data_IF_663487157271
#
_entry.id   IF_663487157271
#
_cell.length_a   1.000
_cell.length_b   1.000
_cell.length_c   1.000
_cell.angle_alpha   90.00
_cell.angle_beta   90.00
_cell.angle_gamma   90.00
#
_symmetry.space_group_name_H-M   'P 1'
#
loop_
_entity.id
_entity.type
_entity.pdbx_description
1 polymer ?
#
# COMPACT_ATOMS: atom_id res chain seq x y z
N UNK A 1 -65.36 -68.66 -82.94
CA UNK A 1 -63.98 -68.81 -83.47
C UNK A 1 -63.36 -67.33 -83.93
N UNK A 2 -64.76 -67.05 -84.85
CA UNK A 2 -64.29 -65.99 -86.04
C UNK A 2 -63.96 -64.40 -85.68
N UNK A 3 -65.14 -64.51 -84.37
CA UNK A 3 -64.86 -62.48 -83.93
C UNK A 3 -63.37 -62.44 -82.96
N UNK A 4 -62.76 -63.18 -82.27
CA UNK A 4 -61.33 -62.72 -81.70
C UNK A 4 -60.95 -62.66 -83.01
N UNK A 5 -60.38 -63.63 -83.83
CA UNK A 5 -59.83 -63.33 -84.68
C UNK A 5 -59.87 -61.88 -85.65
N UNK A 6 -60.94 -61.02 -86.17
CA UNK A 6 -61.36 -60.11 -86.19
C UNK A 6 -60.70 -59.54 -85.51
N UNK A 7 -60.90 -59.48 -84.26
CA UNK A 7 -61.04 -58.04 -83.18
C UNK A 7 -59.01 -58.06 -82.74
N UNK A 8 -58.54 -59.20 -83.12
CA UNK A 8 -57.10 -59.39 -82.79
C UNK A 8 -56.32 -58.53 -84.14
N UNK A 9 -56.94 -58.51 -85.36
CA UNK A 9 -56.41 -58.01 -86.56
C UNK A 9 -57.21 -56.15 -86.81
N UNK A 10 -57.94 -56.09 -85.91
CA UNK A 10 -58.19 -54.58 -85.83
C UNK A 10 -57.48 -53.84 -84.72
N UNK A 11 -56.91 -54.50 -83.79
CA UNK A 11 -56.33 -54.50 -82.55
C UNK A 11 -54.61 -54.27 -83.07
N UNK A 12 -54.80 -54.89 -84.40
CA UNK A 12 -53.09 -55.27 -84.26
C UNK A 12 -52.90 -53.96 -85.43
N UNK A 13 -53.78 -53.73 -86.39
CA UNK A 13 -53.74 -52.66 -87.35
C UNK A 13 -53.72 -51.47 -86.81
N UNK A 14 -54.64 -51.18 -85.26
CA UNK A 14 -54.33 -49.88 -84.61
C UNK A 14 -52.96 -49.54 -83.85
N UNK A 15 -52.05 -51.12 -83.39
CA UNK A 15 -50.42 -50.68 -82.80
C UNK A 15 -49.95 -50.22 -84.45
N UNK A 16 -50.14 -50.70 -85.48
CA UNK A 16 -49.36 -50.50 -86.76
C UNK A 16 -49.81 -48.79 -87.08
N UNK A 17 -50.39 -49.03 -87.03
CA UNK A 17 -50.46 -47.11 -87.52
C UNK A 17 -50.42 -46.21 -86.42
N UNK A 18 -50.58 -46.73 -84.95
CA UNK A 18 -49.88 -45.41 -84.11
C UNK A 18 -48.39 -45.80 -84.15
N UNK A 19 -48.22 -46.55 -84.56
CA UNK A 19 -46.07 -46.69 -84.65
C UNK A 19 -45.78 -45.84 -85.65
N UNK A 20 -46.76 -46.15 -87.01
CA UNK A 20 -46.37 -45.45 -88.26
C UNK A 20 -45.89 -43.66 -88.06
N UNK A 21 -47.16 -43.26 -87.09
CA UNK A 21 -47.75 -42.07 -86.45
C UNK A 21 -46.48 -41.83 -85.77
N UNK A 22 -45.72 -42.42 -84.98
CA UNK A 22 -45.05 -42.32 -83.79
C UNK A 22 -43.51 -41.93 -84.37
N UNK A 23 -43.56 -42.97 -85.69
CA UNK A 23 -42.38 -43.04 -86.57
C UNK A 23 -42.33 -41.52 -87.44
N UNK A 24 -43.61 -41.25 -88.08
CA UNK A 24 -43.73 -40.14 -89.03
C UNK A 24 -43.45 -38.28 -88.17
N UNK A 25 -43.86 -38.66 -86.93
CA UNK A 25 -43.54 -37.42 -86.03
C UNK A 25 -42.67 -37.45 -85.37
N UNK A 26 -41.82 -38.58 -85.50
CA UNK A 26 -40.48 -38.59 -84.91
C UNK A 26 -39.69 -38.15 -86.06
N UNK A 27 -39.57 -38.31 -86.96
CA UNK A 27 -38.47 -38.02 -88.43
C UNK A 27 -39.30 -36.34 -88.77
N UNK A 28 -40.01 -36.24 -88.18
CA UNK A 28 -40.69 -34.57 -88.45
C UNK A 28 -40.05 -33.95 -87.98
N UNK A 29 -39.98 -34.05 -86.33
CA UNK A 29 -39.34 -33.20 -84.96
C UNK A 29 -37.95 -33.43 -85.40
N UNK A 30 -37.44 -34.58 -85.99
CA UNK A 30 -35.59 -34.47 -86.75
C UNK A 30 -35.39 -33.77 -87.82
N UNK A 31 -36.85 -33.12 -88.80
CA UNK A 31 -36.51 -32.43 -89.64
C UNK A 31 -36.81 -30.94 -89.45
N UNK A 32 -37.44 -30.68 -88.28
CA UNK A 32 -37.78 -29.37 -88.14
C UNK A 32 -36.49 -28.85 -86.54
N UNK A 33 -35.73 -29.84 -86.11
CA UNK A 33 -34.86 -28.83 -85.69
C UNK A 33 -33.46 -28.40 -86.72
N UNK A 34 -33.62 -27.50 -86.89
CA UNK A 34 -32.88 -26.72 -87.71
C UNK A 34 -32.19 -26.09 -86.54
N UNK A 35 -30.65 -26.40 -86.62
CA UNK A 35 -29.58 -26.04 -85.74
C UNK A 35 -29.75 -24.76 -86.07
N UNK A 36 -30.03 -23.61 -85.33
CA UNK A 36 -30.07 -22.60 -85.73
C UNK A 36 -27.96 -22.80 -84.55
N UNK A 37 -27.33 -22.89 -85.65
CA UNK A 37 -26.26 -22.40 -86.18
C UNK A 37 -25.13 -21.34 -85.04
N UNK A 38 -24.79 -21.16 -83.99
CA UNK A 38 -24.73 -20.19 -83.72
C UNK A 38 -23.41 -18.91 -84.95
N UNK A 39 -24.22 -17.95 -84.75
CA UNK A 39 -23.36 -16.49 -85.19
C UNK A 39 -22.11 -16.45 -84.71
N UNK A 40 -21.05 -16.63 -85.53
CA UNK A 40 -20.13 -16.92 -85.32
C UNK A 40 -19.51 -15.51 -84.66
N UNK A 41 -20.29 -14.06 -85.04
CA UNK A 41 -20.07 -12.82 -84.43
C UNK A 41 -20.89 -12.30 -83.26
N UNK A 42 -21.52 -13.77 -82.58
CA UNK A 42 -21.98 -13.39 -80.91
C UNK A 42 -20.93 -14.26 -79.78
N UNK A 43 -20.40 -15.08 -80.76
CA UNK A 43 -19.79 -15.76 -79.58
C UNK A 43 -18.20 -14.63 -79.64
N UNK A 44 -18.23 -14.13 -80.80
CA UNK A 44 -17.02 -13.19 -80.17
C UNK A 44 -17.39 -12.03 -79.23
N UNK A 45 -17.85 -11.67 -79.57
CA UNK A 45 -18.76 -10.54 -78.32
C UNK A 45 -18.94 -11.06 -77.26
N UNK A 46 -19.33 -12.42 -76.95
CA UNK A 46 -19.90 -12.92 -75.98
C UNK A 46 -18.29 -13.32 -74.95
N UNK A 47 -17.28 -13.36 -75.74
CA UNK A 47 -15.94 -13.71 -75.21
C UNK A 47 -15.36 -12.42 -74.79
N UNK A 48 -15.86 -11.15 -75.11
CA UNK A 48 -15.24 -9.75 -74.85
C UNK A 48 -16.38 -9.51 -73.26
N UNK A 49 -16.94 -9.81 -73.60
CA UNK A 49 -17.79 -9.25 -72.47
C UNK A 49 -17.25 -10.71 -70.89
N UNK A 50 -16.76 -12.00 -71.39
CA UNK A 50 -16.56 -12.82 -69.75
C UNK A 50 -15.23 -12.27 -69.75
N UNK A 51 -14.26 -11.93 -70.95
CA UNK A 51 -12.81 -11.34 -70.79
C UNK A 51 -12.82 -9.73 -69.63
N UNK A 52 -13.70 -9.23 -70.16
CA UNK A 52 -13.96 -7.89 -69.05
C UNK A 52 -13.97 -7.87 -68.23
N UNK A 53 -15.62 -9.19 -68.08
CA UNK A 53 -16.07 -9.71 -66.05
C UNK A 53 -14.81 -9.96 -65.56
N UNK A 54 -14.23 -11.32 -66.19
CA UNK A 54 -13.11 -12.01 -65.52
C UNK A 54 -12.08 -10.43 -64.83
N UNK A 55 -11.84 -9.60 -65.77
CA UNK A 55 -10.83 -8.28 -65.36
C UNK A 55 -11.18 -7.87 -64.34
N UNK A 56 -12.51 -7.48 -64.32
CA UNK A 56 -13.62 -6.58 -63.34
C UNK A 56 -13.28 -7.26 -62.21
N UNK A 57 -13.94 -8.94 -62.43
CA UNK A 57 -13.43 -9.22 -60.58
C UNK A 57 -11.67 -9.55 -60.28
N UNK A 58 -11.41 -9.65 -61.42
CA UNK A 58 -9.44 -9.98 -60.72
C UNK A 58 -8.95 -7.94 -59.95
N UNK A 59 -9.31 -7.41 -60.53
CA UNK A 59 -9.61 -6.34 -60.22
C UNK A 59 -10.01 -5.84 -58.56
N UNK A 60 -11.23 -6.42 -58.44
CA UNK A 60 -11.95 -6.63 -57.32
C UNK A 60 -11.32 -7.38 -56.13
N UNK A 61 -10.57 -8.85 -56.48
CA UNK A 61 -10.15 -9.45 -56.03
C UNK A 61 -8.96 -8.78 -55.69
N UNK A 62 -8.05 -7.82 -55.81
CA UNK A 62 -7.10 -7.19 -55.95
C UNK A 62 -7.30 -5.92 -54.68
N UNK A 63 -8.35 -5.23 -55.08
CA UNK A 63 -8.59 -4.24 -53.62
C UNK A 63 -9.35 -5.16 -52.70
N UNK A 64 -10.00 -6.47 -52.92
CA UNK A 64 -9.96 -6.80 -51.16
C UNK A 64 -8.82 -7.24 -50.74
N UNK A 65 -8.02 -7.66 -51.05
CA UNK A 65 -6.55 -8.39 -50.60
C UNK A 65 -5.93 -7.42 -50.11
N UNK A 66 -6.06 -6.02 -50.65
CA UNK A 66 -5.26 -4.57 -50.18
C UNK A 66 -6.07 -4.37 -49.25
N UNK A 67 -7.46 -4.07 -49.17
CA UNK A 67 -8.35 -3.82 -47.79
C UNK A 67 -8.03 -4.68 -46.85
N UNK A 68 -7.58 -6.36 -46.71
CA UNK A 68 -7.52 -6.86 -45.84
C UNK A 68 -6.04 -6.72 -44.87
N UNK A 69 -5.20 -6.46 -45.45
CA UNK A 69 -4.04 -6.60 -45.30
C UNK A 69 -3.89 -4.87 -44.97
N UNK A 70 -4.46 -4.10 -45.33
CA UNK A 70 -4.64 -3.02 -44.27
C UNK A 70 -5.64 -2.96 -42.72
N UNK A 71 -6.60 -3.45 -42.98
CA UNK A 71 -7.56 -3.71 -42.13
C UNK A 71 -6.08 -4.98 -40.59
N UNK A 72 -5.47 -5.80 -41.40
CA UNK A 72 -4.81 -6.87 -39.94
C UNK A 72 -3.74 -5.64 -40.10
N UNK A 73 -3.41 -5.25 -40.69
CA UNK A 73 -2.21 -3.97 -40.21
C UNK A 73 -2.68 -3.00 -39.21
N UNK A 74 -3.90 -2.68 -38.89
CA UNK A 74 -4.54 -1.80 -37.98
C UNK A 74 -5.06 -2.86 -36.69
N UNK A 75 -5.43 -3.90 -36.85
CA UNK A 75 -5.54 -4.93 -35.51
C UNK A 75 -4.55 -4.97 -35.13
N UNK A 76 -3.34 -5.89 -36.23
CA UNK A 76 -2.18 -5.82 -35.36
C UNK A 76 -1.46 -4.72 -34.65
N UNK A 77 -1.27 -3.31 -35.17
CA UNK A 77 -1.02 -2.06 -34.52
C UNK A 77 -2.44 -1.98 -32.91
N UNK A 78 -3.19 -2.03 -33.14
CA UNK A 78 -4.41 -1.95 -32.23
C UNK A 78 -3.84 -3.17 -30.85
N UNK A 79 -4.26 -4.38 -31.10
CA UNK A 79 -3.78 -5.20 -30.17
C UNK A 79 -2.27 -5.02 -29.63
N UNK A 80 -0.88 -4.72 -30.56
CA UNK A 80 0.01 -4.37 -29.98
C UNK A 80 -0.20 -3.40 -28.82
N UNK A 81 -1.20 -2.12 -28.76
CA UNK A 81 -1.18 -1.18 -28.00
C UNK A 81 -1.78 -1.24 -27.08
N UNK A 82 -2.93 -2.23 -27.36
CA UNK A 82 -3.36 -3.27 -25.82
C UNK A 82 -2.34 -3.76 -25.05
N UNK A 83 -1.98 -5.00 -25.73
CA UNK A 83 -0.97 -5.62 -24.61
C UNK A 83 0.12 -4.97 -23.94
N UNK A 84 0.61 -3.62 -24.57
CA UNK A 84 1.41 -3.02 -23.91
C UNK A 84 0.73 -2.04 -22.69
N UNK A 85 -0.57 -1.63 -23.35
CA UNK A 85 -1.25 -1.24 -21.90
C UNK A 85 -1.64 -1.99 -20.64
N UNK A 86 -2.08 -2.88 -21.47
CA UNK A 86 -2.20 -4.00 -20.62
C UNK A 86 -1.11 -4.63 -19.22
N UNK A 87 0.00 -5.16 -20.29
CA UNK A 87 1.18 -4.90 -19.31
C UNK A 87 1.75 -4.19 -18.24
N UNK A 88 1.23 -2.32 -18.72
CA UNK A 88 1.73 -1.27 -18.12
C UNK A 88 0.80 -1.56 -17.09
N UNK A 89 -0.34 -1.59 -17.19
CA UNK A 89 -1.28 -1.50 -15.85
C UNK A 89 -1.29 -2.71 -15.21
N UNK A 90 -0.90 -3.95 -14.80
CA UNK A 90 -0.41 -4.97 -14.20
C UNK A 90 0.64 -4.80 -13.72
N UNK A 91 1.99 -4.13 -14.40
CA UNK A 91 2.82 -3.48 -13.81
C UNK A 91 2.59 -2.38 -12.60
N UNK A 92 2.40 -1.44 -12.85
CA UNK A 92 1.22 -0.38 -12.09
C UNK A 92 0.62 -1.37 -10.87
N UNK A 93 -0.32 -2.23 -11.15
CA UNK A 93 -1.17 -3.04 -10.02
C UNK A 93 -0.50 -3.18 -8.98
N UNK A 94 0.57 -4.37 -9.95
CA UNK A 94 2.15 -4.84 -8.75
C UNK A 94 2.48 -3.94 -7.99
N UNK A 95 2.99 -3.07 -8.42
CA UNK A 95 3.95 -2.04 -8.09
C UNK A 95 2.94 -0.87 -7.04
N UNK A 96 1.47 -1.05 -7.15
CA UNK A 96 0.80 -0.38 -6.04
C UNK A 96 0.48 -1.34 -4.64
N UNK A 97 0.46 -2.17 -4.90
CA UNK A 97 -0.05 -3.46 -3.87
C UNK A 97 1.11 -3.55 -3.54
N UNK A 98 2.36 -3.42 -3.73
CA UNK A 98 3.41 -3.81 -2.90
C UNK A 98 3.68 -2.14 -2.32
N UNK A 99 3.61 -1.21 -2.52
CA UNK A 99 3.66 0.12 -1.62
C UNK A 99 2.41 -0.14 -0.53
N UNK A 100 1.10 -0.39 -1.11
CA UNK A 100 -0.20 -0.49 0.13
C UNK A 100 0.38 -1.26 0.99
N UNK A 101 1.03 -2.33 0.52
CA UNK A 101 1.18 -3.36 1.76
C UNK A 101 2.69 -2.82 2.77
N UNK A 102 3.30 -1.97 2.11
CA UNK A 102 4.60 -1.64 2.78
C UNK A 102 4.26 -0.11 3.77
N UNK A 103 2.89 0.50 3.60
CA UNK A 103 2.25 1.62 4.38
C UNK A 103 1.35 0.90 4.71
N UNK A 104 0.97 -0.01 4.86
CA UNK A 104 0.28 -0.88 5.99
C UNK A 104 1.40 -1.74 6.91
N UNK A 105 1.98 -1.81 5.99
CA UNK A 105 3.58 -2.25 7.92
C UNK A 105 3.88 -1.04 8.36
N UNK A 106 4.47 -0.09 7.66
CA UNK A 106 4.10 0.86 8.21
C UNK A 106 3.66 1.36 9.29
N UNK A 107 2.27 1.61 8.84
CA UNK A 107 1.37 2.21 9.75
C UNK A 107 0.94 1.46 10.77
N UNK A 108 1.07 0.04 10.71
CA UNK A 108 1.04 -0.99 11.94
C UNK A 108 2.48 -0.91 12.89
N UNK A 109 3.15 -0.73 12.27
CA UNK A 109 4.68 -0.37 13.00
C UNK A 109 4.49 0.93 13.98
N UNK A 110 3.94 2.08 13.66
CA UNK A 110 4.05 3.33 14.18
C UNK A 110 2.81 2.88 14.89
N UNK A 111 1.58 2.69 14.79
CA UNK A 111 0.68 2.99 15.45
C UNK A 111 1.02 1.71 17.05
N UNK A 112 1.99 0.54 17.03
CA UNK A 112 2.16 -0.08 18.38
C UNK A 112 3.50 1.12 18.61
N UNK A 113 4.16 1.73 18.33
CA UNK A 113 5.20 2.58 18.62
C UNK A 113 4.42 3.53 19.65
N UNK A 114 3.26 4.21 18.94
CA UNK A 114 2.65 5.05 19.69
C UNK A 114 2.01 4.77 20.86
N UNK A 115 1.31 3.83 20.89
CA UNK A 115 0.52 2.73 21.82
C UNK A 115 1.55 2.59 23.09
N UNK A 116 2.84 2.15 22.92
CA UNK A 116 3.82 1.70 24.03
C UNK A 116 4.16 3.29 24.42
N UNK A 117 4.62 4.47 23.61
CA UNK A 117 4.73 5.42 24.32
C UNK A 117 3.75 6.50 24.87
N UNK A 118 2.87 5.91 24.88
CA UNK A 118 1.25 6.63 25.27
C UNK A 118 1.05 5.70 26.84
N UNK A 119 1.80 4.57 26.64
CA UNK A 119 1.71 3.70 27.91
C UNK A 119 2.60 4.42 28.92
N UNK A 120 4.19 4.35 28.66
CA UNK A 120 5.08 4.89 29.08
C UNK A 120 4.50 6.42 29.72
N UNK A 121 4.28 6.98 28.65
CA UNK A 121 3.85 8.78 29.22
C UNK A 121 2.90 9.01 29.93
N UNK A 122 1.74 7.64 29.93
CA UNK A 122 1.07 7.52 31.11
C UNK A 122 1.62 7.09 32.60
N UNK A 123 2.71 6.20 32.84
CA UNK A 123 2.84 5.50 33.87
C UNK A 123 3.83 6.52 34.10
N UNK A 124 4.48 7.44 33.60
CA UNK A 124 5.95 8.64 34.12
C UNK A 124 4.49 9.56 35.01
N UNK A 125 3.42 10.01 34.20
CA UNK A 125 2.39 10.67 34.49
C UNK A 125 1.53 10.28 36.28
N UNK A 126 1.18 8.89 36.17
CA UNK A 126 1.04 8.10 37.53
C UNK A 126 2.21 8.07 38.39
N UNK A 127 3.42 7.96 37.87
CA UNK A 127 4.49 8.31 38.88
C UNK A 127 5.25 9.88 39.69
N UNK A 128 5.13 10.68 38.56
CA UNK A 128 4.87 11.85 38.80
C UNK A 128 3.84 12.43 39.68
N UNK A 129 2.39 12.11 39.94
CA UNK A 129 1.42 12.51 40.21
C UNK A 129 1.92 11.79 42.07
N UNK A 130 2.06 10.81 41.93
CA UNK A 130 2.36 10.04 42.70
C UNK A 130 3.26 11.00 44.20
N UNK A 131 4.45 11.12 43.47
CA UNK A 131 5.84 11.61 44.18
C UNK A 131 5.09 13.41 44.35
N UNK A 132 4.69 13.85 43.65
CA UNK A 132 3.83 15.47 43.90
C UNK A 132 2.99 15.06 45.08
N UNK A 133 2.14 14.07 45.40
CA UNK A 133 1.68 13.83 46.53
C UNK A 133 2.21 13.66 47.62
N UNK A 134 3.33 12.46 47.62
CA UNK A 134 4.28 12.76 48.62
C UNK A 134 4.84 13.77 49.48
N UNK A 135 5.62 14.85 48.20
CA UNK A 135 6.03 16.24 48.33
C UNK A 135 5.01 16.88 49.03
N UNK A 136 3.82 17.07 48.86
CA UNK A 136 3.04 17.67 49.34
C UNK A 136 2.38 17.56 50.89
N UNK A 137 2.42 16.44 51.10
CA UNK A 137 2.09 15.61 52.56
C UNK A 137 3.24 15.82 53.08
N UNK A 138 4.33 15.92 52.51
CA UNK A 138 5.63 16.37 53.52
C UNK A 138 5.79 17.36 54.24
N UNK A 139 5.39 18.11 52.87
CA UNK A 139 5.10 19.67 53.40
C UNK A 139 4.06 19.81 54.24
N UNK A 140 3.13 19.27 54.20
CA UNK A 140 2.00 19.69 55.30
C UNK A 140 1.92 19.19 56.67
N UNK A 141 2.85 18.61 56.77
CA UNK A 141 3.82 17.52 57.98
C UNK A 141 2.63 18.47 58.99
N UNK A 142 1.97 17.91 60.14
CA UNK A 142 1.78 18.39 61.30
C UNK A 142 3.12 18.94 62.13
N UNK A 143 4.48 18.20 62.03
CA UNK A 143 5.32 18.55 62.30
C UNK A 143 5.49 20.03 62.34
N UNK A 144 6.14 20.20 60.76
CA UNK A 144 6.37 21.58 60.06
C UNK A 144 5.22 22.91 60.75
N UNK A 145 4.59 22.45 60.84
CA UNK A 145 2.96 23.79 61.34
C UNK A 145 3.36 23.57 62.91
N UNK A 146 4.21 22.86 63.84
CA UNK A 146 4.02 22.81 65.10
C UNK A 146 5.55 23.87 65.46
N UNK A 147 6.79 23.56 64.41
CA UNK A 147 8.42 24.58 64.34
C UNK A 147 7.93 25.62 63.82
N UNK A 148 6.51 25.91 62.42
CA UNK A 148 6.39 27.28 62.33
C UNK A 148 5.40 28.17 63.97
N UNK A 149 4.96 27.82 64.58
CA UNK A 149 4.80 28.44 65.50
C UNK A 149 5.08 28.37 66.80
N UNK A 150 6.60 28.06 66.47
CA UNK A 150 7.75 27.88 67.71
C UNK A 150 8.08 29.59 67.53
N UNK A 151 8.48 29.99 68.56
CA UNK A 151 9.65 31.39 68.31
C UNK A 151 11.05 30.70 67.81
N UNK A 152 11.95 31.26 66.41
CA UNK A 152 12.48 30.79 65.89
C UNK A 152 13.94 30.31 66.92
N UNK A 153 14.35 30.97 67.88
CA UNK A 153 15.21 30.72 68.82
C UNK A 153 15.30 29.77 69.71
N UNK A 154 13.88 29.28 69.50
CA UNK A 154 13.46 27.52 70.68
C UNK A 154 13.82 26.61 69.27
N UNK A 155 13.19 27.21 68.40
CA UNK A 155 12.88 26.01 66.94
C UNK A 155 14.72 25.65 66.94
N UNK A 156 15.32 26.92 66.07
CA UNK A 156 16.71 26.59 65.95
C UNK A 156 17.36 25.33 66.46
N UNK A 157 17.37 25.15 68.05
CA UNK A 157 18.41 24.43 68.82
C UNK A 157 17.79 23.28 68.44
N UNK A 158 16.38 23.03 68.32
CA UNK A 158 16.25 21.81 68.46
C UNK A 158 15.97 20.93 67.10
N UNK A 159 15.77 21.82 66.14
CA UNK A 159 16.32 20.95 64.83
C UNK A 159 17.69 20.88 64.49
N UNK A 160 18.54 21.64 65.16
CA UNK A 160 20.03 21.06 64.86
C UNK A 160 20.19 20.06 65.65
N UNK A 161 19.65 19.59 66.42
CA UNK A 161 19.90 18.07 67.48
C UNK A 161 19.22 16.68 66.85
N UNK A 162 18.71 17.33 65.40
CA UNK A 162 17.89 16.26 64.40
C UNK A 162 18.91 15.64 63.58
N UNK A 163 18.63 14.14 63.02
CA UNK A 163 19.07 13.64 62.00
C UNK A 163 18.88 14.25 60.71
N UNK A 164 20.23 14.36 59.78
CA UNK A 164 19.60 15.73 59.05
C UNK A 164 18.73 15.63 57.72
N UNK A 165 17.94 14.09 57.95
CA UNK A 165 16.92 14.34 56.64
C UNK A 165 15.44 14.71 57.44
N UNK A 166 15.25 14.62 58.58
CA UNK A 166 14.47 14.88 59.67
C UNK A 166 14.31 16.37 59.32
N UNK A 167 15.70 16.98 60.05
CA UNK A 167 15.61 18.44 59.89
C UNK A 167 15.57 19.19 58.63
N UNK A 168 15.84 18.73 57.28
CA UNK A 168 15.71 19.03 56.19
C UNK A 168 14.28 19.31 55.35
N UNK A 169 13.68 17.97 55.90
CA UNK A 169 12.23 17.65 55.72
C UNK A 169 11.22 18.78 56.61
N UNK A 170 12.09 19.16 57.68
CA UNK A 170 10.74 20.62 58.58
C UNK A 170 11.35 21.58 58.03
N UNK A 171 12.84 22.16 57.74
CA UNK A 171 12.75 23.21 57.42
C UNK A 171 12.04 23.64 55.74
N UNK A 172 12.75 22.66 55.17
CA UNK A 172 11.65 22.76 53.54
C UNK A 172 10.52 22.68 54.01
N UNK A 173 9.66 22.36 54.51
CA UNK A 173 8.24 22.07 55.04
C UNK A 173 7.83 23.85 55.35
N UNK A 174 8.78 24.54 55.72
CA UNK A 174 8.47 26.26 56.25
C UNK A 174 8.54 27.00 55.46
N UNK A 175 7.65 28.17 55.72
CA UNK A 175 7.75 29.01 54.58
C UNK A 175 9.51 30.17 54.27
N UNK A 176 9.56 30.06 53.24
CA UNK A 176 11.01 30.60 52.75
C UNK A 176 11.42 31.57 54.08
N UNK A 177 10.85 32.86 54.33
CA UNK A 177 11.43 33.53 55.38
C UNK A 177 11.49 32.94 57.16
N UNK A 178 10.77 32.22 57.01
CA UNK A 178 10.68 30.89 58.67
C UNK A 178 11.99 30.13 58.63
N UNK A 179 12.03 29.43 57.47
CA UNK A 179 13.48 28.66 57.33
C UNK A 179 14.63 29.53 57.46
N UNK A 180 14.38 30.93 56.47
CA UNK A 180 16.12 31.40 57.17
C UNK A 180 16.38 32.28 58.40
N UNK A 181 15.23 32.81 59.28
CA UNK A 181 15.37 32.95 60.53
C UNK A 181 15.78 31.87 61.28
N UNK A 182 15.29 30.64 61.00
CA UNK A 182 15.55 29.36 61.74
C UNK A 182 16.82 29.13 61.85
N UNK A 183 17.77 29.10 60.24
CA UNK A 183 19.43 29.10 60.15
C UNK A 183 19.75 30.21 60.02
N UNK A 184 19.52 31.00 60.85
CA UNK A 184 20.02 32.03 61.03
C UNK A 184 20.36 32.24 62.33
N UNK A 185 19.45 31.27 63.17
CA UNK A 185 19.44 31.34 64.94
C UNK A 185 20.29 30.10 65.15
N UNK A 186 20.75 29.23 64.02
CA UNK A 186 21.22 27.93 64.52
C UNK A 186 23.34 27.83 64.01
N UNK A 187 23.67 27.56 64.57
CA UNK A 187 25.16 27.16 64.45
C UNK A 187 25.84 27.17 62.78
N UNK A 188 26.81 27.97 62.95
CA UNK A 188 26.66 28.26 61.17
C UNK A 188 27.66 27.09 59.95
N UNK A 189 28.40 26.04 61.23
CA UNK A 189 28.65 24.74 60.89
C UNK A 189 27.61 23.74 60.18
N UNK A 190 26.13 23.85 61.35
CA UNK A 190 25.11 22.79 61.06
C UNK A 190 24.32 23.19 60.14
N UNK A 191 24.41 24.78 59.87
CA UNK A 191 23.26 25.09 59.55
C UNK A 191 23.71 24.90 57.77
N UNK A 192 25.22 25.18 57.06
CA UNK A 192 25.89 24.82 56.50
C UNK A 192 25.57 23.82 55.62
N UNK A 193 25.77 22.31 56.68
CA UNK A 193 25.83 20.74 56.22
C UNK A 193 24.26 20.55 56.30
N UNK A 194 23.00 21.13 56.97
CA UNK A 194 21.62 20.96 56.22
C UNK A 194 20.72 21.84 54.85
N UNK A 195 21.85 22.82 54.54
CA UNK A 195 21.80 23.57 53.38
C UNK A 195 22.25 23.03 52.53
N UNK A 196 23.30 21.89 52.32
CA UNK A 196 23.74 20.77 51.43
C UNK A 196 22.65 19.88 51.41
N UNK A 197 22.16 19.41 52.25
CA UNK A 197 20.95 18.20 52.32
C UNK A 197 19.77 18.81 51.73
N UNK A 198 19.50 20.20 51.83
CA UNK A 198 18.25 20.89 51.05
C UNK A 198 18.73 20.88 49.56
N UNK A 199 19.41 21.32 49.11
CA UNK A 199 20.03 21.73 47.84
C UNK A 199 19.96 20.51 47.12
N UNK A 200 19.77 19.44 47.60
CA UNK A 200 19.61 17.60 47.06
C UNK A 200 18.21 17.82 46.92
N UNK A 201 17.56 18.32 47.66
CA UNK A 201 16.22 18.53 46.95
C UNK A 201 15.49 16.75 47.92
N UNK A 202 14.48 16.59 48.13
CA UNK A 202 13.25 15.45 48.54
C UNK A 202 13.39 14.13 47.46
N UNK A 203 13.47 12.84 47.70
CA UNK A 203 13.45 12.09 49.28
C UNK A 203 14.74 12.88 49.86
N UNK A 204 14.87 13.27 50.86
CA UNK A 204 16.01 13.46 52.00
C UNK A 204 16.32 12.25 52.27
N UNK A 205 17.77 11.46 52.31
CA UNK A 205 17.84 10.05 52.41
C UNK A 205 18.83 10.35 53.82
N UNK A 206 18.78 9.10 54.83
CA UNK A 206 19.53 9.15 56.05
C UNK A 206 20.87 8.76 55.57
N UNK A 207 21.93 9.11 56.08
CA UNK A 207 23.12 8.83 55.56
C UNK A 207 24.36 8.73 57.05
N UNK A 208 23.72 6.99 57.60
CA UNK A 208 24.58 6.57 59.22
C UNK A 208 25.24 5.49 58.60
N UNK A 209 26.48 5.55 58.28
CA UNK A 209 27.70 4.69 58.38
C UNK A 209 28.68 5.17 57.81
N UNK A 210 30.10 5.53 58.38
CA UNK A 210 31.08 5.86 57.99
C UNK A 210 32.32 4.31 57.25
N UNK A 211 32.95 5.35 56.32
CA UNK A 211 34.39 4.67 55.77
C UNK A 211 34.34 3.48 54.38
N UNK A 212 35.21 3.26 53.98
CA UNK A 212 35.38 3.41 52.45
C UNK A 212 35.48 2.10 52.05
N UNK A 213 35.01 1.80 51.12
CA UNK A 213 35.27 0.45 50.05
C UNK A 213 34.98 1.48 48.58
N UNK A 214 36.14 1.19 47.75
CA UNK A 214 35.87 2.10 46.34
C UNK A 214 34.55 0.54 45.35
N UNK A 215 34.15 1.38 45.05
CA UNK A 215 33.60 1.24 43.85
C UNK A 215 33.71 1.71 42.82
N UNK A 216 34.54 1.74 42.07
CA UNK A 216 34.75 3.01 40.61
C UNK A 216 33.74 3.19 40.03
N UNK A 217 32.65 4.55 39.90
CA UNK A 217 32.02 5.23 39.13
C UNK A 217 31.69 6.72 39.04
N UNK A 218 33.35 7.34 38.79
CA UNK A 218 33.44 8.79 38.36
C UNK A 218 34.39 8.54 37.29
N UNK A 219 34.12 8.11 35.66
CA UNK A 219 34.37 9.07 34.59
C UNK A 219 33.66 9.22 33.72
N UNK A 220 32.51 9.52 33.67
CA UNK A 220 31.88 9.88 32.35
C UNK A 220 31.95 11.35 32.01
N UNK A 221 32.84 11.84 31.93
CA UNK A 221 32.82 13.48 31.14
C UNK A 221 34.49 13.67 30.59
N UNK A 222 34.60 12.86 29.40
CA UNK A 222 35.84 13.25 28.57
C UNK A 222 36.06 12.24 27.42
N UNK A 223 34.73 11.85 27.08
CA UNK A 223 34.92 11.04 25.63
C UNK A 223 33.51 11.40 25.16
N UNK A 224 33.39 13.27 24.84
CA UNK A 224 32.27 13.50 23.41
C UNK A 224 33.09 14.27 22.67
N UNK A 225 34.52 14.42 23.03
CA UNK A 225 35.58 15.61 22.11
C UNK A 225 36.37 14.82 21.29
N UNK A 226 36.27 13.29 21.05
CA UNK A 226 36.95 12.64 20.60
C UNK A 226 36.49 12.00 19.32
N UNK A 227 35.05 11.74 19.56
CA UNK A 227 34.53 10.84 18.34
C UNK A 227 34.00 11.69 17.59
N UNK A 228 34.25 13.14 17.11
CA UNK A 228 34.07 14.11 16.18
C UNK A 228 35.23 14.35 15.55
N UNK A 229 36.59 14.19 15.52
CA UNK A 229 37.70 14.01 15.08
C UNK A 229 38.07 13.00 14.06
N UNK A 230 37.21 11.98 13.62
CA UNK A 230 37.53 10.61 13.11
C UNK A 230 36.86 10.65 11.86
N UNK A 231 35.28 11.30 11.78
CA UNK A 231 34.75 11.14 10.72
C UNK A 231 35.25 12.34 9.37
N UNK A 232 36.15 13.00 9.88
CA UNK A 232 36.30 14.23 8.87
C UNK A 232 38.06 13.85 7.82
N UNK A 233 37.89 12.17 7.64
CA UNK A 233 39.10 11.71 6.52
C UNK A 233 38.64 10.49 6.00
N UNK A 234 37.57 10.29 5.54
CA UNK A 234 36.93 9.72 4.65
C UNK A 234 35.84 9.93 3.63
N UNK A 235 35.77 11.20 3.57
CA UNK A 235 35.12 11.54 2.01
C UNK A 235 35.86 12.67 1.48
N UNK A 236 36.84 12.38 0.90
CA UNK A 236 37.75 13.60 0.28
C UNK A 236 38.58 13.47 -0.74
N UNK A 237 38.33 12.92 -1.88
CA UNK A 237 39.51 12.38 -3.20
C UNK A 237 39.32 11.41 -4.22
N UNK A 238 38.48 11.41 -4.24
CA UNK A 238 38.30 11.05 -6.16
C UNK A 238 36.76 11.25 -6.48
#
# INVERSE_FOLDING_TARGET
>A
MTIIKIMKTTQIQFLIMRYIAVLLCGYGIVSALEKQEPDPSKILECNAVFEARKSEIQDSLTLLNERMQGLEAYRNATQNLLDQRESKIKSQEVALEEKIKQIQDAQKKEAQRLEEEKKNIQDLIAQNEALLKSIQTASNNKVAKTFSGMKDSKAAPIIAELEDSEAAEILTSLAPSEMAKILAKMDPKRAAELTKVITKGPPFKTTNTDKPTQDNADNQTSQESQKQQLNFQNNGGV
#
